data_IF_705100617401
#
_entry.id   IF_705100617401
#
_cell.length_a   1.000
_cell.length_b   1.000
_cell.length_c   1.000
_cell.angle_alpha   90.00
_cell.angle_beta   90.00
_cell.angle_gamma   90.00
#
_symmetry.space_group_name_H-M   'P 1'
#
loop_
_entity.id
_entity.type
_entity.pdbx_description
1 polymer ?
#
# COMPACT_ATOMS: atom_id res chain seq x y z
N UNK A 1 2.15 -16.80 -66.61
CA UNK A 1 1.07 -16.11 -66.23
C UNK A 1 0.30 -16.15 -64.54
N UNK A 2 0.37 -14.43 -64.28
CA UNK A 2 -0.14 -14.46 -63.20
C UNK A 2 -1.71 -15.13 -62.93
N UNK A 3 -2.01 -15.04 -61.06
CA UNK A 3 -3.28 -15.55 -61.20
C UNK A 3 -3.89 -14.32 -60.67
N UNK A 4 -5.36 -14.38 -61.37
CA UNK A 4 -6.10 -13.13 -61.96
C UNK A 4 -6.83 -12.74 -60.36
N UNK A 5 -7.11 -11.64 -59.95
CA UNK A 5 -7.54 -11.04 -58.94
C UNK A 5 -9.50 -11.13 -59.63
N UNK A 6 -10.16 -12.21 -59.01
CA UNK A 6 -11.82 -11.85 -59.17
C UNK A 6 -11.77 -11.57 -57.83
N UNK A 7 -12.76 -9.95 -58.35
CA UNK A 7 -13.75 -9.30 -56.99
C UNK A 7 -14.87 -10.40 -56.57
N UNK A 8 -15.21 -10.08 -55.67
CA UNK A 8 -16.56 -10.46 -55.26
C UNK A 8 -17.29 -9.21 -53.90
N UNK A 9 -17.65 -8.23 -54.64
CA UNK A 9 -19.14 -8.17 -54.32
C UNK A 9 -19.38 -8.29 -52.71
N UNK A 10 -19.88 -7.03 -52.04
CA UNK A 10 -20.47 -6.50 -50.98
C UNK A 10 -22.04 -6.84 -51.02
N UNK A 11 -22.35 -7.31 -50.07
CA UNK A 11 -23.75 -7.43 -49.33
C UNK A 11 -24.13 -5.66 -49.20
N UNK A 12 -24.98 -5.15 -49.68
CA UNK A 12 -25.78 -3.89 -49.35
C UNK A 12 -26.79 -4.34 -47.94
N UNK A 13 -26.57 -3.37 -46.90
CA UNK A 13 -27.19 -1.98 -46.79
C UNK A 13 -28.81 -2.06 -45.87
N UNK A 14 -28.66 -1.42 -44.78
CA UNK A 14 -30.27 -1.20 -44.13
C UNK A 14 -30.17 0.08 -44.08
N UNK A 15 -30.68 1.06 -44.17
CA UNK A 15 -30.54 2.13 -43.58
C UNK A 15 -30.88 3.09 -42.24
N UNK A 16 -29.93 4.27 -42.96
CA UNK A 16 -29.26 5.13 -41.82
C UNK A 16 -30.68 6.18 -41.87
N UNK A 17 -31.30 6.87 -41.54
CA UNK A 17 -32.13 7.98 -41.01
C UNK A 17 -31.25 9.32 -40.92
N UNK A 18 -31.74 10.33 -41.85
CA UNK A 18 -31.26 11.59 -42.28
C UNK A 18 -31.17 12.32 -41.18
N UNK A 19 -29.81 13.62 -41.29
CA UNK A 19 -29.95 14.69 -40.53
C UNK A 19 -30.53 16.20 -41.31
N UNK A 20 -30.71 17.27 -40.42
CA UNK A 20 -30.72 18.30 -41.12
C UNK A 20 -29.38 19.26 -40.80
N UNK A 21 -29.11 20.46 -41.55
CA UNK A 21 -28.11 21.36 -41.83
C UNK A 21 -27.96 22.08 -41.33
N UNK A 22 -27.17 22.86 -41.14
CA UNK A 22 -26.31 24.12 -40.42
C UNK A 22 -27.14 25.52 -40.59
N UNK A 23 -27.21 26.34 -40.03
CA UNK A 23 -26.14 27.49 -40.24
C UNK A 23 -26.32 28.70 -39.66
N UNK A 24 -25.59 29.41 -38.98
CA UNK A 24 -25.77 31.15 -38.89
C UNK A 24 -26.15 31.68 -37.41
N UNK A 25 -25.21 32.24 -36.52
CA UNK A 25 -26.13 33.04 -35.79
C UNK A 25 -26.62 34.75 -36.40
N UNK A 26 -26.70 36.06 -35.59
CA UNK A 26 -26.10 36.26 -34.30
C UNK A 26 -26.86 37.10 -33.35
N UNK A 27 -26.32 37.86 -31.68
CA UNK A 27 -26.72 38.97 -31.32
C UNK A 27 -27.93 38.73 -30.03
N UNK A 28 -27.59 39.39 -29.01
CA UNK A 28 -28.18 39.76 -27.85
C UNK A 28 -28.39 39.00 -26.65
N UNK A 29 -27.78 39.28 -25.69
CA UNK A 29 -27.69 39.87 -24.06
C UNK A 29 -29.34 39.48 -23.55
N UNK A 30 -29.24 39.58 -22.39
CA UNK A 30 -28.94 39.57 -21.05
C UNK A 30 -29.78 39.02 -19.85
N UNK A 31 -29.52 38.95 -18.90
CA UNK A 31 -29.95 38.75 -17.32
C UNK A 31 -31.11 38.61 -16.61
N UNK A 32 -30.62 37.80 -15.88
CA UNK A 32 -31.53 37.93 -14.31
C UNK A 32 -32.74 37.53 -13.97
N UNK A 33 -33.65 36.59 -13.18
CA UNK A 33 -34.04 37.00 -11.63
C UNK A 33 -35.20 36.22 -10.85
N UNK A 34 -34.78 35.88 -9.45
CA UNK A 34 -35.51 35.31 -8.78
C UNK A 34 -34.90 34.20 -8.11
N UNK A 35 -35.10 34.23 -6.78
CA UNK A 35 -35.24 35.01 -5.64
C UNK A 35 -34.47 34.41 -4.48
N UNK A 36 -34.10 34.93 -3.27
CA UNK A 36 -33.53 34.70 -1.73
C UNK A 36 -34.59 35.02 -1.05
N UNK A 37 -33.99 34.33 0.16
CA UNK A 37 -34.68 34.50 1.24
C UNK A 37 -36.01 33.39 2.08
N UNK A 38 -35.49 32.58 2.85
CA UNK A 38 -35.89 33.67 4.52
C UNK A 38 -34.66 32.91 5.57
N UNK A 39 -33.41 33.43 6.35
CA UNK A 39 -33.02 33.19 7.85
C UNK A 39 -33.99 33.91 8.44
N UNK A 40 -33.74 33.35 10.01
CA UNK A 40 -33.49 33.85 11.19
C UNK A 40 -32.37 33.15 12.41
N UNK A 41 -31.87 33.88 12.62
CA UNK A 41 -30.46 33.45 13.72
C UNK A 41 -31.29 33.44 14.91
N UNK A 42 -30.27 32.34 15.79
CA UNK A 42 -30.12 32.24 17.30
C UNK A 42 -29.04 31.75 17.91
N UNK A 43 -28.30 31.92 17.90
CA UNK A 43 -27.20 31.58 19.38
C UNK A 43 -27.26 30.52 20.14
N UNK A 44 -25.51 30.35 19.97
CA UNK A 44 -24.98 29.28 21.04
C UNK A 44 -25.89 28.00 21.73
N UNK A 45 -25.65 26.67 21.27
CA UNK A 45 -25.60 25.73 23.07
C UNK A 45 -24.16 25.04 22.20
N UNK A 46 -22.88 24.65 22.80
CA UNK A 46 -22.10 23.92 22.74
C UNK A 46 -22.26 22.40 22.90
N UNK A 47 -21.98 21.72 22.27
CA UNK A 47 -22.04 20.32 21.72
C UNK A 47 -21.08 19.54 20.70
N UNK A 48 -20.41 19.45 21.61
CA UNK A 48 -19.03 18.16 20.74
C UNK A 48 -20.14 17.03 20.19
N UNK A 49 -20.12 16.93 18.75
CA UNK A 49 -19.99 15.76 18.20
C UNK A 49 -19.31 16.42 16.76
N UNK A 50 -18.49 15.81 16.96
CA UNK A 50 -17.48 15.67 15.49
C UNK A 50 -17.94 14.27 14.55
N UNK A 51 -19.47 14.54 14.09
CA UNK A 51 -19.70 13.47 12.69
C UNK A 51 -19.02 14.17 11.66
N UNK A 52 -18.64 12.91 10.88
CA UNK A 52 -17.97 12.96 9.55
C UNK A 52 -18.29 13.90 8.60
N UNK A 53 -17.30 14.78 8.82
CA UNK A 53 -17.48 16.06 7.77
C UNK A 53 -16.13 16.36 6.39
N UNK A 54 -16.59 15.68 5.33
CA UNK A 54 -16.15 15.84 4.00
C UNK A 54 -15.13 17.33 4.04
N UNK A 55 -13.89 16.65 3.63
CA UNK A 55 -13.15 17.86 3.28
C UNK A 55 -11.96 17.99 3.36
N UNK A 56 -11.72 17.66 4.58
CA UNK A 56 -10.31 18.78 5.77
C UNK A 56 -9.37 17.23 5.12
N UNK A 57 -8.18 18.31 4.60
CA UNK A 57 -7.28 17.20 4.06
C UNK A 57 -6.36 16.74 5.74
N UNK A 58 -6.61 15.84 5.69
CA UNK A 58 -5.86 15.43 6.53
C UNK A 58 -4.10 15.64 6.89
N UNK A 59 -4.12 16.35 8.09
CA UNK A 59 -2.37 16.70 8.36
C UNK A 59 -1.50 16.63 8.76
N UNK A 60 -0.37 15.85 8.64
CA UNK A 60 0.95 15.39 9.39
C UNK A 60 0.93 15.84 10.50
N UNK A 61 0.63 15.38 11.71
CA UNK A 61 0.44 15.47 12.81
C UNK A 61 -0.85 15.12 13.73
N UNK A 62 -1.97 15.19 12.99
CA UNK A 62 -3.76 15.51 13.52
C UNK A 62 -3.52 14.23 13.95
N UNK A 63 -4.60 13.78 14.95
CA UNK A 63 -5.05 12.56 15.49
C UNK A 63 -6.10 12.12 15.05
N UNK A 64 -6.32 10.84 14.57
CA UNK A 64 -7.42 10.80 14.05
C UNK A 64 -8.17 9.92 14.90
N UNK A 65 -9.38 10.07 15.20
CA UNK A 65 -10.62 8.96 15.54
C UNK A 65 -10.55 7.47 14.59
N UNK A 66 -10.25 6.65 14.95
CA UNK A 66 -10.45 5.28 13.84
C UNK A 66 -11.96 5.15 13.74
N UNK A 67 -13.10 5.29 14.85
CA UNK A 67 -14.26 5.32 15.03
C UNK A 67 -15.14 5.81 13.61
N UNK A 68 -15.41 4.54 12.59
CA UNK A 68 -16.22 5.16 11.28
C UNK A 68 -15.37 6.07 10.49
N UNK A 69 -13.85 6.00 10.38
CA UNK A 69 -12.74 6.85 9.52
C UNK A 69 -12.95 5.60 8.41
N UNK A 70 -13.17 6.61 7.37
CA UNK A 70 -12.79 5.29 5.92
C UNK A 70 -13.80 4.83 5.68
N UNK A 71 -14.40 4.36 6.61
CA UNK A 71 -15.72 3.28 6.15
C UNK A 71 -15.12 2.08 6.50
N UNK A 72 -15.97 0.93 6.21
CA UNK A 72 -15.63 -0.10 5.60
C UNK A 72 -15.22 -0.64 4.25
N UNK A 73 -14.00 -1.56 4.17
CA UNK A 73 -13.22 -2.05 3.33
C UNK A 73 -13.11 -2.89 3.00
N UNK A 74 -12.39 -4.20 2.11
CA UNK A 74 -12.21 -5.31 1.57
C UNK A 74 -10.99 -5.62 1.35
N UNK A 75 -10.47 -6.26 1.60
CA UNK A 75 -9.27 -6.71 1.39
C UNK A 75 -9.22 -7.45 0.01
N UNK A 76 -8.41 -8.21 -0.52
CA UNK A 76 -7.80 -8.73 -1.92
C UNK A 76 -8.48 -10.28 -1.75
N UNK A 77 -8.87 -10.78 -0.05
CA UNK A 77 -9.11 -11.79 -0.77
C UNK A 77 -10.71 -12.30 0.02
N UNK A 78 -11.27 -10.98 0.41
CA UNK A 78 -12.90 -11.10 0.53
C UNK A 78 -13.39 -10.66 2.12
N UNK A 79 -11.92 -10.33 2.71
CA UNK A 79 -12.01 -10.54 3.93
C UNK A 79 -12.42 -8.37 4.27
N UNK A 80 -13.73 -8.48 5.22
CA UNK A 80 -14.12 -7.04 5.27
C UNK A 80 -13.49 -6.68 7.00
N UNK A 81 -12.57 -5.23 6.64
CA UNK A 81 -12.41 -4.77 7.78
C UNK A 81 -12.32 -3.18 7.53
N UNK A 82 -11.58 -2.56 8.66
CA UNK A 82 -11.66 -1.30 9.16
C UNK A 82 -10.07 -0.82 8.79
N UNK A 83 -10.10 0.66 8.92
CA UNK A 83 -8.59 1.05 9.46
C UNK A 83 -8.26 0.80 10.86
N UNK A 84 -9.34 0.84 11.93
CA UNK A 84 -9.37 0.35 13.33
C UNK A 84 -8.36 -1.02 13.11
N UNK A 85 -9.39 -2.01 12.63
CA UNK A 85 -8.91 -3.67 12.64
C UNK A 85 -7.67 -3.92 12.29
N UNK A 86 -7.40 -3.25 11.32
CA UNK A 86 -5.98 -3.13 10.41
C UNK A 86 -4.96 -2.41 11.52
N UNK A 87 -5.17 -1.00 12.10
CA UNK A 87 -4.26 -0.61 12.93
C UNK A 87 -4.27 -1.31 14.43
N UNK A 88 -5.08 -2.20 14.67
CA UNK A 88 -5.13 -3.04 16.21
C UNK A 88 -4.50 -4.46 15.78
N UNK A 89 -4.39 -5.00 14.55
CA UNK A 89 -3.45 -6.02 14.02
C UNK A 89 -1.76 -5.26 14.04
N UNK A 90 -1.73 -4.25 13.88
CA UNK A 90 -0.74 -4.19 13.42
C UNK A 90 0.47 -3.64 15.28
N UNK A 91 1.66 -3.79 15.17
CA UNK A 91 2.68 -3.28 16.26
C UNK A 91 2.33 -1.85 16.67
N UNK A 92 3.06 -1.19 15.79
CA UNK A 92 3.62 0.34 16.02
C UNK A 92 2.45 0.94 14.95
N UNK A 93 1.85 0.65 14.01
CA UNK A 93 1.06 1.60 13.05
C UNK A 93 0.96 0.91 11.46
N UNK A 94 0.05 1.55 11.02
CA UNK A 94 -0.23 1.14 9.38
C UNK A 94 0.70 1.67 8.57
N UNK A 95 1.27 1.64 7.30
CA UNK A 95 1.69 2.22 5.86
C UNK A 95 0.60 1.96 4.95
N UNK A 96 -0.41 3.20 4.73
CA UNK A 96 -1.10 2.78 3.61
C UNK A 96 -0.36 3.44 2.36
N UNK A 97 0.23 2.88 1.23
CA UNK A 97 0.20 3.51 -0.23
C UNK A 97 -0.79 3.48 -1.17
N UNK A 98 -1.12 4.72 -1.65
CA UNK A 98 -2.34 4.47 -2.90
C UNK A 98 -1.53 4.08 -3.95
N UNK A 99 -2.15 3.86 -4.75
CA UNK A 99 -2.46 3.63 -6.48
C UNK A 99 -3.92 3.70 -7.27
N UNK A 100 -3.56 4.29 -8.34
CA UNK A 100 -4.65 4.80 -9.31
C UNK A 100 -4.97 3.77 -9.85
N UNK A 101 -4.26 2.52 -10.39
CA UNK A 101 -4.77 1.45 -11.07
C UNK A 101 -3.77 0.32 -10.69
N UNK A 102 -4.25 -0.83 -10.50
CA UNK A 102 -3.89 -2.52 -10.21
C UNK A 102 -2.87 -2.62 -11.78
N UNK A 103 -1.84 -3.50 -11.83
CA UNK A 103 -1.34 -3.33 -13.08
C UNK A 103 -0.64 -2.94 -13.88
N UNK A 104 -0.67 -1.41 -13.34
CA UNK A 104 -0.09 -0.29 -14.54
C UNK A 104 1.15 -0.12 -14.58
N UNK A 105 2.09 0.09 -15.15
CA UNK A 105 3.39 0.33 -15.52
C UNK A 105 3.99 1.56 -13.94
N UNK A 106 3.47 2.12 -13.68
CA UNK A 106 3.84 3.19 -12.29
C UNK A 106 3.62 2.70 -11.17
N UNK A 107 2.15 2.25 -11.09
CA UNK A 107 1.58 1.42 -9.98
C UNK A 107 2.28 -0.05 -9.40
N UNK A 108 2.70 -1.27 -10.92
CA UNK A 108 3.77 -1.74 -10.66
C UNK A 108 4.83 -1.37 -9.96
N UNK A 109 5.37 -0.62 -10.49
CA UNK A 109 6.74 0.19 -10.03
C UNK A 109 6.74 0.23 -8.41
N UNK A 110 5.82 1.11 -8.06
CA UNK A 110 5.01 1.52 -6.53
C UNK A 110 5.53 0.32 -5.65
N UNK A 111 4.40 -0.80 -6.13
CA UNK A 111 4.09 -2.23 -5.02
C UNK A 111 5.44 -3.34 -5.39
N UNK A 112 6.42 -3.00 -6.48
CA UNK A 112 7.65 -3.63 -6.73
C UNK A 112 8.63 -3.34 -5.56
N UNK A 113 8.34 -2.29 -5.46
CA UNK A 113 9.62 -1.20 -4.46
C UNK A 113 9.06 -1.41 -3.33
N UNK A 114 7.77 -1.22 -2.65
CA UNK A 114 7.46 -1.86 -1.38
C UNK A 114 7.67 -2.65 -1.06
N UNK A 115 7.45 -4.45 -1.94
CA UNK A 115 8.08 -5.70 -1.77
C UNK A 115 8.75 -5.40 -1.78
N UNK A 116 10.29 -5.04 -2.34
CA UNK A 116 11.94 -5.35 -2.59
C UNK A 116 12.23 -4.64 -0.74
N UNK A 117 11.58 -3.86 -0.19
CA UNK A 117 12.14 -2.66 1.16
C UNK A 117 10.93 -3.20 1.81
N UNK A 118 10.14 -4.60 2.04
CA UNK A 118 9.51 -4.90 2.54
C UNK A 118 9.65 -5.21 4.18
N UNK A 119 10.78 -6.14 4.49
CA UNK A 119 11.33 -6.37 5.76
C UNK A 119 11.80 -5.58 6.35
N UNK A 120 12.83 -4.58 5.68
CA UNK A 120 13.25 -3.44 6.48
C UNK A 120 12.17 -2.54 7.24
N UNK A 121 10.91 -2.52 6.72
CA UNK A 121 10.24 -1.40 6.85
C UNK A 121 9.03 -1.62 7.94
N UNK A 122 8.97 -3.24 7.55
CA UNK A 122 7.87 -3.99 8.64
C UNK A 122 8.77 -4.47 10.20
N UNK A 123 10.18 -4.53 10.06
CA UNK A 123 11.21 -4.61 11.16
C UNK A 123 10.76 -3.24 12.31
N UNK A 124 10.40 -2.07 11.55
CA UNK A 124 9.89 -1.53 13.10
C UNK A 124 8.58 -1.79 13.58
N UNK A 125 7.75 -2.27 13.61
CA UNK A 125 6.12 -3.17 13.47
C UNK A 125 5.35 -2.48 12.93
N UNK A 126 5.23 -1.63 11.71
CA UNK A 126 4.42 -1.00 11.00
C UNK A 126 4.35 -2.11 10.00
N UNK A 127 2.51 -2.14 9.96
CA UNK A 127 2.19 -2.95 8.52
C UNK A 127 1.78 -2.19 7.43
N UNK A 128 1.91 -2.91 5.88
CA UNK A 128 2.30 -2.11 4.90
C UNK A 128 0.95 -2.94 4.42
N UNK A 129 -0.02 -1.49 3.50
CA UNK A 129 -0.97 -2.16 3.01
C UNK A 129 -1.14 -1.22 1.40
N UNK A 130 -1.48 -1.86 0.32
CA UNK A 130 -1.32 -0.85 -0.88
C UNK A 130 -3.03 -0.87 -0.51
N UNK A 131 -3.86 0.02 -1.27
CA UNK A 131 -4.77 0.87 -1.16
C UNK A 131 -5.35 1.64 -2.82
N UNK A 132 -6.85 0.65 -3.31
CA UNK A 132 -6.87 1.28 -4.33
C UNK A 132 -8.54 1.10 -4.49
N UNK A 133 -8.94 2.00 -5.41
CA UNK A 133 -10.01 1.88 -5.56
C UNK A 133 -10.74 0.65 -6.80
N UNK A 134 -9.73 -0.73 -6.92
CA UNK A 134 -10.01 -1.77 -7.44
C UNK A 134 -10.80 -2.54 -7.11
N UNK A 135 -11.24 -3.66 -7.98
CA UNK A 135 -12.09 -4.70 -7.12
C UNK A 135 -11.25 -6.00 -6.50
N UNK A 136 -11.17 -6.45 -5.50
CA UNK A 136 -10.93 -7.70 -5.10
C UNK A 136 -10.13 -8.50 -6.75
N UNK A 137 -10.92 -9.10 -6.96
CA UNK A 137 -10.40 -9.49 -8.17
C UNK A 137 -9.37 -9.47 -9.12
N UNK A 138 -8.82 -7.94 -8.81
CA UNK A 138 -7.84 -7.16 -10.03
C UNK A 138 -6.76 -6.86 -8.81
N UNK A 139 -7.33 -6.62 -7.66
CA UNK A 139 -5.76 -6.66 -6.60
C UNK A 139 -5.25 -8.51 -6.52
N UNK A 140 -6.27 -8.94 -6.21
CA UNK A 140 -5.77 -10.79 -5.89
C UNK A 140 -4.91 -10.87 -7.18
N UNK A 141 -5.01 -10.47 -8.46
CA UNK A 141 -4.78 -11.13 -9.91
C UNK A 141 -3.22 -9.93 -9.17
N UNK A 142 -2.79 -9.05 -9.46
CA UNK A 142 -2.31 -8.13 -9.23
C UNK A 142 -0.70 -8.46 -7.86
N UNK A 143 -1.59 -9.07 -7.30
CA UNK A 143 -1.01 -9.33 -5.45
C UNK A 143 0.06 -10.91 -6.04
N UNK A 144 -0.60 -11.48 -7.05
CA UNK A 144 -0.27 -13.07 -7.07
C UNK A 144 0.87 -12.80 -8.48
N UNK A 145 0.61 -12.25 -9.38
CA UNK A 145 1.79 -11.68 -10.50
C UNK A 145 2.48 -11.30 -9.96
N UNK A 146 2.71 -10.22 -8.63
CA UNK A 146 3.81 -9.58 -8.27
C UNK A 146 4.11 -9.78 -7.09
N UNK A 147 3.96 -11.13 -6.50
CA UNK A 147 4.72 -11.82 -5.85
C UNK A 147 4.58 -11.08 -4.73
N UNK A 148 3.47 -9.65 -4.51
CA UNK A 148 3.25 -8.98 -2.85
C UNK A 148 3.21 -9.69 -1.57
N UNK A 149 4.17 -9.41 -0.81
CA UNK A 149 3.90 -9.79 0.91
C UNK A 149 2.90 -9.47 1.42
N UNK A 150 2.33 -8.33 1.13
CA UNK A 150 1.41 -7.69 1.67
C UNK A 150 -0.06 -7.79 1.07
N UNK A 151 -1.05 -7.53 2.36
CA UNK A 151 -2.34 -7.54 1.68
C UNK A 151 -3.11 -5.78 0.51
N UNK A 152 -3.69 -6.01 -0.17
CA UNK A 152 -4.18 -4.46 -0.86
C UNK A 152 -5.78 -4.54 -0.34
N UNK A 153 -5.86 -3.31 -0.15
CA UNK A 153 -6.87 -2.58 0.60
C UNK A 153 -7.95 -2.56 -0.93
N UNK A 154 -9.07 -3.06 -1.12
CA UNK A 154 -10.23 -2.72 -2.39
C UNK A 154 -11.17 -1.59 -1.74
N UNK A 155 -10.91 -0.65 -1.69
CA UNK A 155 -12.13 0.33 -1.22
C UNK A 155 -12.47 1.12 -2.33
N UNK A 156 -13.78 0.11 -2.91
CA UNK A 156 -14.59 0.59 -4.38
C UNK A 156 -15.60 2.01 -4.14
N UNK A 157 -15.81 2.01 -3.17
CA UNK A 157 -16.34 3.62 -2.39
C UNK A 157 -15.95 4.46 -2.83
N UNK A 158 -14.08 4.55 -2.61
CA UNK A 158 -13.16 5.71 -2.10
C UNK A 158 -13.51 6.38 -1.03
N UNK A 159 -14.15 5.74 -0.19
CA UNK A 159 -14.29 6.18 1.23
C UNK A 159 -13.06 6.49 1.86
N UNK A 160 -12.59 5.73 2.33
CA UNK A 160 -10.36 5.66 3.05
C UNK A 160 -10.09 6.20 2.27
N UNK A 161 -9.83 6.34 0.71
CA UNK A 161 -9.13 7.08 -0.36
C UNK A 161 -9.75 8.98 -0.20
N UNK A 162 -10.85 8.92 -0.10
CA UNK A 162 -11.37 10.54 0.84
C UNK A 162 -10.93 10.94 1.53
N UNK A 163 -11.35 9.95 2.42
CA UNK A 163 -10.68 10.29 3.99
C UNK A 163 -9.21 10.86 4.40
N UNK A 164 -8.68 10.17 3.67
CA UNK A 164 -6.94 10.35 3.73
C UNK A 164 -6.42 11.77 2.76
N UNK A 165 -7.58 12.29 1.73
CA UNK A 165 -7.12 13.21 1.09
C UNK A 165 -6.68 12.72 -0.28
N UNK A 166 -6.81 11.72 -0.67
CA UNK A 166 -6.00 11.26 -2.04
C UNK A 166 -6.94 10.88 -2.94
N UNK A 167 -8.06 11.18 -2.48
CA UNK A 167 -8.92 11.33 -4.07
C UNK A 167 -8.84 12.59 -5.18
N UNK A 168 -9.03 11.52 -5.99
CA UNK A 168 -8.87 12.63 -7.60
C UNK A 168 -10.08 13.35 -8.15
N UNK A 169 -10.03 14.10 -7.77
CA UNK A 169 -11.46 15.31 -8.29
C UNK A 169 -11.59 14.71 -10.13
N UNK A 170 -12.74 14.46 -10.51
CA UNK A 170 -13.68 14.24 -10.04
C UNK A 170 -14.01 12.70 -9.70
N UNK A 171 -12.84 12.03 -10.04
CA UNK A 171 -13.13 10.33 -10.15
C UNK A 171 -11.78 10.00 -9.79
N UNK A 172 -11.59 8.76 -9.20
CA UNK A 172 -10.18 8.42 -8.74
C UNK A 172 -9.21 8.36 -7.83
N UNK A 173 -7.89 7.64 -7.56
CA UNK A 173 -7.15 7.88 -6.72
C UNK A 173 -5.94 8.58 -6.93
N UNK A 174 -5.52 9.40 -6.19
CA UNK A 174 -3.81 9.89 -5.95
C UNK A 174 -2.57 9.02 -5.67
N UNK A 175 -1.77 8.98 -6.49
CA UNK A 175 -0.79 8.18 -6.11
C UNK A 175 -0.13 9.05 -4.56
N UNK A 176 0.05 7.92 -3.59
CA UNK A 176 0.52 8.99 -2.62
C UNK A 176 0.47 7.54 -1.28
N UNK A 177 1.60 8.21 0.13
CA UNK A 177 1.23 7.70 0.94
C UNK A 177 0.60 8.60 2.48
N UNK A 178 -0.05 7.66 3.01
CA UNK A 178 -0.57 7.73 4.48
C UNK A 178 0.24 7.16 5.67
N UNK A 179 0.70 7.61 6.47
CA UNK A 179 1.47 6.84 7.57
C UNK A 179 0.14 6.99 8.65
N UNK A 180 -0.42 6.00 9.65
CA UNK A 180 -0.35 6.63 10.80
C UNK A 180 0.09 5.35 12.40
N UNK A 181 0.35 5.98 13.10
CA UNK A 181 0.34 4.99 14.21
C UNK A 181 -0.79 4.45 14.93
N UNK A 182 -0.46 4.01 16.35
CA UNK A 182 -0.98 2.87 16.89
C UNK A 182 -2.31 3.64 17.50
N UNK A 183 -1.68 4.74 18.22
CA UNK A 183 -2.55 5.75 18.86
C UNK A 183 -2.98 7.02 18.09
N UNK A 184 -3.67 6.63 16.22
CA UNK A 184 -3.86 7.10 15.68
C UNK A 184 -3.09 8.67 14.97
N UNK A 185 -2.32 8.85 15.79
CA UNK A 185 -1.41 10.31 14.92
C UNK A 185 -0.90 9.68 13.48
N UNK A 186 -1.00 10.81 12.36
CA UNK A 186 -1.14 10.89 11.40
C UNK A 186 0.78 11.13 11.33
N UNK A 187 1.52 10.24 10.63
CA UNK A 187 3.26 10.68 10.96
C UNK A 187 3.67 10.64 9.19
N UNK A 188 2.46 10.39 8.09
CA UNK A 188 2.46 10.86 6.89
C UNK A 188 1.30 10.85 5.82
N UNK A 189 0.83 11.88 5.19
CA UNK A 189 -0.07 12.33 4.38
C UNK A 189 -0.01 12.93 2.83
N UNK A 190 0.91 12.44 2.08
CA UNK A 190 0.95 13.43 0.99
C UNK A 190 1.01 12.30 -0.74
N UNK A 191 0.97 13.08 -1.56
CA UNK A 191 0.70 12.48 -3.03
C UNK A 191 2.59 12.38 -3.01
N UNK A 192 2.85 11.48 -4.31
CA UNK A 192 4.23 11.19 -4.53
C UNK A 192 4.38 10.18 -5.76
N UNK A 193 5.53 10.15 -6.10
CA UNK A 193 6.13 9.05 -7.25
C UNK A 193 6.19 7.70 -6.92
N UNK A 194 6.52 6.69 -7.69
CA UNK A 194 6.28 5.84 -7.24
C UNK A 194 7.62 5.26 -6.42
N UNK A 195 8.59 5.76 -6.76
CA UNK A 195 9.98 6.19 -5.78
C UNK A 195 9.45 6.43 -4.70
N UNK A 196 9.12 8.29 -4.88
CA UNK A 196 9.13 9.00 -3.53
C UNK A 196 8.11 8.52 -2.58
N UNK A 197 6.97 7.60 -2.64
CA UNK A 197 6.50 6.96 -1.65
C UNK A 197 7.16 6.37 -0.82
N UNK A 198 8.04 5.62 -1.23
CA UNK A 198 9.40 4.58 -0.54
C UNK A 198 10.14 5.61 0.28
N UNK A 199 10.75 6.11 -0.25
CA UNK A 199 11.92 7.23 0.07
C UNK A 199 11.17 7.63 1.14
N UNK A 200 9.88 8.36 0.99
CA UNK A 200 9.39 8.84 2.23
C UNK A 200 9.36 8.07 3.40
N UNK A 201 8.13 7.11 3.51
CA UNK A 201 8.50 5.84 4.13
C UNK A 201 9.39 5.45 5.01
N UNK A 202 10.14 4.97 4.16
CA UNK A 202 11.83 4.70 4.62
C UNK A 202 12.39 5.85 5.82
N UNK A 203 12.20 7.40 5.34
CA UNK A 203 13.28 8.40 5.72
C UNK A 203 11.75 8.50 7.37
N UNK A 204 10.86 8.49 7.12
CA UNK A 204 9.84 8.47 8.22
C UNK A 204 10.39 7.37 9.13
N UNK A 205 10.02 6.43 9.05
CA UNK A 205 10.25 5.20 9.84
C UNK A 205 11.58 5.02 10.48
N UNK A 206 12.61 5.37 9.57
CA UNK A 206 13.89 5.61 10.01
C UNK A 206 14.44 6.49 10.96
N UNK A 207 13.48 7.69 11.23
CA UNK A 207 13.52 8.98 11.85
C UNK A 207 12.92 8.47 13.54
N UNK A 208 11.69 7.89 13.41
CA UNK A 208 10.83 7.17 13.98
C UNK A 208 11.63 6.17 14.72
N UNK A 209 12.40 5.28 14.99
CA UNK A 209 13.53 4.60 15.26
C UNK A 209 14.15 5.00 16.01
N UNK A 210 14.45 6.31 16.08
CA UNK A 210 15.34 7.34 16.58
C UNK A 210 15.15 7.74 17.70
N UNK A 211 13.50 7.89 17.43
CA UNK A 211 12.61 8.90 18.74
C UNK A 211 11.93 7.92 19.50
N UNK A 212 11.32 6.82 19.19
CA UNK A 212 10.36 5.76 19.88
C UNK A 212 11.44 4.82 20.82
N UNK A 213 13.43 5.09 20.57
CA UNK A 213 13.97 4.03 21.91
C UNK A 213 13.26 4.60 23.16
N UNK A 214 13.55 3.99 24.67
CA UNK A 214 13.83 4.16 25.59
C UNK A 214 15.10 4.87 25.82
N UNK A 215 15.24 5.68 26.53
CA UNK A 215 16.27 6.54 26.75
C UNK A 215 16.82 5.41 28.27
N UNK A 216 17.39 4.34 27.55
CA UNK A 216 18.77 3.88 28.95
C UNK A 216 19.74 5.00 29.05
N UNK A 217 19.73 5.31 30.26
CA UNK A 217 20.29 5.96 30.41
C UNK A 217 21.60 4.98 31.18
N UNK A 218 22.66 4.83 30.89
CA UNK A 218 23.99 4.14 31.25
C UNK A 218 25.00 5.22 31.17
N UNK A 219 25.53 6.90 31.61
CA UNK A 219 26.75 7.30 31.24
C UNK A 219 27.32 6.78 32.79
N UNK A 220 28.29 6.18 32.68
CA UNK A 220 29.38 6.46 33.41
C UNK A 220 30.65 6.06 32.69
N UNK A 221 32.04 6.92 32.06
CA UNK A 221 33.05 7.05 31.69
C UNK A 221 33.92 6.43 33.16
N UNK A 222 34.95 5.34 32.25
CA UNK A 222 35.90 4.93 33.15
C UNK A 222 36.95 4.48 31.85
N UNK A 223 37.93 4.82 31.81
CA UNK A 223 39.06 4.61 31.18
C UNK A 223 40.02 4.16 31.92
N UNK A 224 40.80 2.83 31.82
CA UNK A 224 41.79 2.87 31.80
C UNK A 224 42.91 1.43 31.65
N UNK A 225 43.45 0.92 30.91
CA UNK A 225 44.34 0.24 31.20
C UNK A 225 44.41 -0.85 29.71
N UNK A 226 45.19 -0.77 28.41
CA UNK A 226 45.73 -1.59 27.20
C UNK A 226 46.71 -2.18 28.33
N UNK A 227 46.81 -3.80 27.66
CA UNK A 227 48.96 -4.51 27.63
C UNK A 227 47.48 -5.79 26.93
N UNK A 228 47.82 -6.29 25.82
CA UNK A 228 48.93 -6.25 25.24
C UNK A 228 49.25 -7.94 25.41
N UNK A 229 49.69 -8.83 24.45
CA UNK A 229 50.10 -10.53 24.51
C UNK A 229 48.71 -11.76 24.71
N UNK A 230 48.21 -12.57 23.73
CA UNK A 230 49.14 -13.04 22.48
C UNK A 230 48.43 -13.53 21.33
N UNK A 231 49.21 -14.33 20.72
CA UNK A 231 48.87 -14.28 19.19
C UNK A 231 48.76 -15.99 19.20
N UNK A 232 48.07 -16.43 18.34
CA UNK A 232 47.77 -17.87 17.76
C UNK A 232 48.63 -18.84 17.83
N UNK A 233 48.42 -20.25 17.71
CA UNK A 233 48.67 -21.11 17.35
C UNK A 233 47.70 -22.58 17.46
N UNK A 234 47.20 -23.01 15.98
CA UNK A 234 47.27 -24.40 15.62
C UNK A 234 47.69 -25.93 16.14
N UNK A 235 46.86 -26.39 16.19
CA UNK A 235 46.97 -28.15 15.48
C UNK A 235 46.90 -29.10 16.67
N UNK A 236 46.41 -30.36 16.54
CA UNK A 236 46.48 -31.76 16.56
C UNK A 236 46.46 -32.52 18.25
N UNK A 237 45.23 -33.18 18.33
CA UNK A 237 45.24 -34.84 18.65
C UNK A 237 44.28 -35.57 19.30
N UNK A 238 43.69 -36.14 17.89
CA UNK A 238 42.96 -37.46 18.12
C UNK A 238 41.64 -37.52 17.10
N UNK A 239 42.15 -38.37 15.81
CA UNK A 239 42.26 -39.14 15.23
C UNK A 239 42.78 -40.93 15.76
N UNK A 240 41.82 -42.07 15.65
CA UNK A 240 41.88 -42.70 15.51
C UNK A 240 40.41 -44.02 15.94
N UNK A 241 39.42 -44.12 14.54
CA UNK A 241 38.86 -45.24 14.53
C UNK A 241 38.57 -45.21 13.39
N UNK A 242 38.81 -45.89 12.67
CA UNK A 242 38.18 -46.79 11.61
C UNK A 242 39.82 -48.10 11.08
N UNK A 243 39.75 -48.99 10.79
CA UNK A 243 39.90 -50.11 9.88
C UNK A 243 39.53 -51.12 10.71
N UNK A 244 38.52 -52.21 10.21
CA UNK A 244 38.66 -53.60 9.67
C UNK A 244 37.32 -54.02 8.94
N UNK A 245 37.70 -54.05 7.67
CA UNK A 245 36.98 -54.22 6.33
C UNK A 245 37.24 -55.79 6.18
N UNK A 246 36.80 -56.90 5.65
CA UNK A 246 37.00 -58.01 5.36
C UNK A 246 37.05 -59.37 6.07
N UNK A 247 36.63 -60.22 6.31
CA UNK A 247 36.39 -61.77 6.78
C UNK A 247 34.69 -62.22 6.89
N UNK A 248 34.41 -63.17 5.98
CA UNK A 248 34.04 -64.18 5.52
C UNK A 248 32.95 -64.44 4.41
N UNK A 249 33.32 -64.49 3.36
CA UNK A 249 32.19 -65.50 2.05
C UNK A 249 32.20 -66.91 2.36
N UNK A 250 31.25 -67.80 2.67
CA UNK A 250 31.17 -69.04 2.28
C UNK A 250 31.72 -69.87 3.57
N UNK A 251 31.12 -70.87 4.07
CA UNK A 251 30.90 -72.18 4.40
C UNK A 251 29.70 -71.73 5.09
N UNK A 252 28.20 -72.64 4.87
CA UNK A 252 27.79 -73.95 4.52
C UNK A 252 27.32 -74.51 6.31
N UNK A 253 25.61 -74.10 6.69
CA UNK A 253 25.26 -75.44 6.91
C UNK A 253 24.11 -75.87 6.60
N UNK A 254 23.91 -77.46 6.06
CA UNK A 254 22.57 -77.68 6.11
C UNK A 254 21.40 -78.34 6.93
N UNK A 255 20.22 -78.12 7.15
CA UNK A 255 19.33 -79.01 7.03
C UNK A 255 18.29 -78.76 6.92
N UNK A 256 16.91 -79.69 6.32
CA UNK A 256 15.54 -79.93 5.97
C UNK A 256 14.88 -79.57 4.72
#
# INVERSE_FOLDING_TARGET
MPPELRKRKAPASEPAAAPPAKKKGPVAKAVAKVKEAITPKKTKTAKTTNGATTGSKVAVGDTINFEGFGGEVVLQDGTKTTLKALVEESTAGVVLFTYPKASTPGCTTQACLFRDNHAPLTATGFAIYGLSNDSPKSNTTFKEKKELPYPLICDQSATLIAAIGLKKSPSGTTRGVFVVDKSGKVLAAEPGSPAGTVEAVKKLLGASATAAAPKETNGTSGVNGATKEDVAKAEVAAQVADTAEKLDSNAEKPAV
#
